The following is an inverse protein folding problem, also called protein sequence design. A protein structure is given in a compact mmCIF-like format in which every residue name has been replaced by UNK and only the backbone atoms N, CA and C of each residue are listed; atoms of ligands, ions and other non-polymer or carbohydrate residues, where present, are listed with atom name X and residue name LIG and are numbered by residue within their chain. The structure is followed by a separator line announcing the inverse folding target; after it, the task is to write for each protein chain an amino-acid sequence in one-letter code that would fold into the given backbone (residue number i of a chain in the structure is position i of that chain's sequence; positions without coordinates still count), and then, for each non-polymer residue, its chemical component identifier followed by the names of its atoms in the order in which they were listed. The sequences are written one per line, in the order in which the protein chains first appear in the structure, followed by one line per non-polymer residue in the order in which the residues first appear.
data_IF_285919335482
#
_entry.id   IF_285919335482
#
_cell.length_a   1.000
_cell.length_b   1.000
_cell.length_c   1.000
_cell.angle_alpha   90.00
_cell.angle_beta   90.00
_cell.angle_gamma   90.00
#
_symmetry.space_group_name_H-M   'P 1'
#
loop_
_entity.id
_entity.type
_entity.pdbx_description
1 polymer ?
#
# COMPACT_ATOMS: atom_id res chain seq x y z
N UNK A 1 5.07 16.34 -18.38
CA UNK A 1 4.23 15.41 -17.86
C UNK A 1 3.89 14.58 -18.65
N UNK A 2 3.42 12.99 -18.09
CA UNK A 2 3.33 12.17 -18.77
C UNK A 2 2.15 11.54 -19.20
N UNK A 3 1.75 11.14 -20.26
CA UNK A 3 0.36 11.31 -21.30
C UNK A 3 -0.18 9.99 -20.31
N UNK A 4 0.45 9.35 -19.73
CA UNK A 4 -0.38 7.71 -18.88
C UNK A 4 -1.07 8.05 -18.15
N UNK A 5 -2.24 7.61 -17.69
CA UNK A 5 -3.15 7.33 -16.72
C UNK A 5 -2.59 6.48 -15.99
N UNK A 6 -2.65 6.70 -14.32
CA UNK A 6 -2.72 5.22 -13.50
C UNK A 6 -3.93 4.95 -12.72
N UNK A 7 -4.07 3.75 -12.74
CA UNK A 7 -5.45 3.30 -12.04
C UNK A 7 -5.18 2.27 -10.70
N UNK A 8 -5.57 2.40 -9.90
CA UNK A 8 -5.13 1.95 -8.24
C UNK A 8 -6.54 1.35 -7.76
N UNK A 9 -6.46 0.03 -8.00
CA UNK A 9 -7.53 -0.81 -7.42
C UNK A 9 -7.47 -1.20 -6.31
N UNK A 10 -8.42 -0.61 -5.78
CA UNK A 10 -8.22 -0.96 -3.97
C UNK A 10 -9.56 -1.66 -3.35
N UNK A 11 -9.40 -2.83 -2.38
CA UNK A 11 -10.31 -3.20 -2.16
C UNK A 11 -11.61 -2.54 -1.45
N UNK A 12 -11.79 -1.98 0.03
CA UNK A 12 -12.13 -1.14 0.24
C UNK A 12 -12.52 0.17 0.73
N UNK A 13 -13.34 1.35 1.17
CA UNK A 13 -13.62 2.98 1.69
C UNK A 13 -11.92 2.55 2.25
N UNK A 14 -11.81 1.69 3.02
CA UNK A 14 -10.29 2.44 4.25
C UNK A 14 -9.35 2.78 3.71
N UNK A 15 -9.08 1.47 2.28
CA UNK A 15 -7.96 1.91 1.25
C UNK A 15 -8.05 2.89 0.83
N UNK A 16 -9.53 3.06 0.04
CA UNK A 16 -9.49 4.41 -0.59
C UNK A 16 -9.20 5.80 0.01
N UNK A 17 -9.92 6.13 0.84
CA UNK A 17 -9.56 6.75 1.76
C UNK A 17 -7.87 7.24 2.17
N UNK A 18 -7.27 6.08 3.07
CA UNK A 18 -6.05 5.96 2.91
C UNK A 18 -4.74 6.48 1.55
N UNK A 19 -5.08 5.81 1.08
CA UNK A 19 -4.61 6.18 -0.95
C UNK A 19 -4.87 7.43 -1.33
N UNK A 20 -6.26 7.79 -1.06
CA UNK A 20 -6.91 9.04 -1.62
C UNK A 20 -6.01 10.36 -0.70
N UNK A 21 -5.45 10.20 0.63
CA UNK A 21 -4.98 11.10 1.55
C UNK A 21 -3.79 11.13 1.29
N UNK A 22 -2.70 9.86 1.55
CA UNK A 22 -1.68 9.91 1.77
C UNK A 22 -0.57 9.43 0.24
N UNK A 23 -0.95 8.44 -0.12
CA UNK A 23 -0.28 7.46 -1.52
C UNK A 23 -0.64 9.03 -2.73
N UNK A 24 -2.12 9.05 -2.99
CA UNK A 24 -2.59 9.98 -4.21
C UNK A 24 -1.33 11.42 -4.39
N UNK A 25 -1.43 12.20 -2.97
CA UNK A 25 -0.77 13.83 -3.13
C UNK A 25 0.89 13.18 -3.79
N UNK A 26 1.45 12.08 -3.17
CA UNK A 26 2.76 11.60 -3.82
C UNK A 26 2.90 11.52 -4.82
N UNK A 27 1.94 10.55 -5.66
CA UNK A 27 2.43 9.92 -6.75
C UNK A 27 1.61 11.01 -8.32
N UNK A 28 0.81 11.60 -8.20
CA UNK A 28 -0.42 12.14 -8.65
C UNK A 28 0.48 12.66 -9.92
N UNK A 29 1.79 13.88 -9.35
CA UNK A 29 2.63 14.46 -10.24
C UNK A 29 3.29 13.95 -11.34
N UNK A 30 3.28 12.74 -11.48
CA UNK A 30 3.66 11.43 -12.07
C UNK A 30 3.11 11.41 -13.42
N UNK A 31 1.99 11.16 -13.03
CA UNK A 31 0.86 10.79 -13.90
C UNK A 31 0.01 11.80 -14.78
N UNK A 32 -0.57 11.91 -15.76
CA UNK A 32 -1.98 12.23 -16.46
C UNK A 32 -2.92 12.74 -15.27
N UNK A 33 -3.22 11.64 -15.14
CA UNK A 33 -4.28 11.60 -13.75
C UNK A 33 -4.03 10.31 -13.47
N UNK A 34 -4.70 9.95 -11.85
CA UNK A 34 -4.61 9.19 -11.05
C UNK A 34 -6.02 8.69 -10.98
N UNK A 35 -6.44 7.22 -10.93
CA UNK A 35 -7.79 6.87 -10.42
C UNK A 35 -7.72 5.69 -9.19
N UNK A 36 -8.57 6.30 -8.32
CA UNK A 36 -9.10 4.88 -7.31
C UNK A 36 -10.03 4.22 -7.73
N UNK A 37 -9.75 2.94 -7.64
CA UNK A 37 -11.33 2.22 -8.05
C UNK A 37 -11.22 0.67 -6.85
N UNK A 38 -12.74 0.90 -5.82
CA UNK A 38 -12.97 0.07 -5.19
C UNK A 38 -13.45 -1.23 -6.37
N UNK A 39 -12.79 -2.46 -6.31
CA UNK A 39 -12.70 -3.57 -7.20
C UNK A 39 -13.40 -4.93 -6.30
N UNK A 40 -13.65 -5.19 -4.37
CA UNK A 40 -14.19 -6.03 -3.89
C UNK A 40 -15.59 -5.81 -4.35
N UNK A 41 -16.33 -5.35 -4.46
CA UNK A 41 -17.90 -4.94 -5.11
C UNK A 41 -18.34 -5.28 -6.34
N UNK A 42 -17.06 -5.55 -7.26
CA UNK A 42 -17.14 -5.75 -8.66
C UNK A 42 -17.37 -7.29 -8.86
N UNK A 43 -18.33 -7.70 -9.74
CA UNK A 43 -18.00 -9.19 -10.70
C UNK A 43 -16.60 -9.35 -11.13
N UNK A 44 -15.97 -10.53 -11.02
CA UNK A 44 -14.47 -11.22 -11.29
C UNK A 44 -14.63 -10.69 -12.95
N UNK A 45 -15.71 -10.87 -13.50
CA UNK A 45 -15.89 -10.06 -15.43
C UNK A 45 -15.30 -8.68 -15.61
N UNK A 46 -15.82 -7.84 -14.89
CA UNK A 46 -15.82 -6.45 -14.53
C UNK A 46 -14.30 -6.27 -14.36
N UNK A 47 -13.40 -6.75 -13.15
CA UNK A 47 -12.34 -6.27 -13.17
C UNK A 47 -10.93 -6.89 -14.46
N UNK A 48 -11.03 -7.72 -15.03
CA UNK A 48 -11.09 -8.83 -15.78
C UNK A 48 -11.00 -7.51 -17.03
N UNK A 49 -12.18 -7.40 -17.13
CA UNK A 49 -12.44 -6.76 -18.29
C UNK A 49 -11.42 -5.08 -18.22
N UNK A 50 -11.74 -4.50 -17.23
CA UNK A 50 -11.23 -3.32 -16.73
C UNK A 50 -9.44 -3.37 -16.82
N UNK A 51 -9.11 -4.05 -16.27
CA UNK A 51 -7.48 -4.25 -16.59
C UNK A 51 -7.28 -4.61 -18.19
N UNK A 52 -7.91 -5.42 -18.72
CA UNK A 52 -7.74 -5.89 -20.25
C UNK A 52 -8.05 -4.13 -21.19
N UNK A 53 -8.69 -3.39 -20.31
CA UNK A 53 -8.89 -2.64 -21.22
C UNK A 53 -7.97 -1.22 -21.08
N UNK A 54 -7.22 -0.59 -19.54
CA UNK A 54 -5.91 0.07 -19.01
C UNK A 54 -4.67 -0.49 -20.06
N UNK A 55 -4.16 -2.01 -20.17
CA UNK A 55 -3.52 -2.63 -20.65
C UNK A 55 -3.43 -2.15 -22.13
N UNK A 56 -4.70 -2.08 -22.55
CA UNK A 56 -4.68 -1.82 -24.36
C UNK A 56 -4.38 -0.41 -24.49
N UNK A 57 -4.46 0.80 -23.37
CA UNK A 57 -4.61 2.01 -23.52
C UNK A 57 -3.18 1.89 -23.42
N UNK A 58 -2.38 1.84 -23.03
CA UNK A 58 -1.18 1.15 -22.33
C UNK A 58 -1.14 2.60 -21.02
N UNK A 59 -2.10 2.48 -20.09
CA UNK A 59 -2.22 2.82 -19.11
C UNK A 59 -1.46 1.85 -17.91
N UNK A 60 -1.26 2.67 -16.60
CA UNK A 60 -0.58 1.67 -15.80
C UNK A 60 -1.41 1.58 -14.62
N UNK A 61 -1.32 0.26 -14.37
CA UNK A 61 -2.30 -0.02 -12.57
C UNK A 61 -1.67 -0.70 -11.31
N UNK A 62 -1.95 -0.35 -10.32
CA UNK A 62 -1.64 -1.07 -9.24
C UNK A 62 -3.20 -2.13 -8.70
N UNK A 63 -3.06 -3.28 -8.70
CA UNK A 63 -4.00 -3.65 -7.28
C UNK A 63 -3.35 -4.25 -5.99
N UNK A 64 -4.33 -3.41 -5.59
CA UNK A 64 -3.30 -3.19 -3.88
C UNK A 64 -4.79 -4.34 -2.96
N UNK A 65 -4.18 -5.59 -2.23
CA UNK A 65 -4.93 -6.43 -1.01
C UNK A 65 -4.50 -6.48 0.03
N UNK A 66 -5.08 -6.95 0.75
CA UNK A 66 -4.46 -7.31 1.79
C UNK A 66 -3.83 -8.41 2.15
N UNK A 67 -3.37 -8.89 2.47
CA UNK A 67 -2.66 -9.89 2.86
C UNK A 67 -3.39 -11.17 3.97
N UNK A 68 -3.93 -10.49 4.63
CA UNK A 68 -5.16 -11.60 5.26
C UNK A 68 -4.81 -12.42 6.09
N UNK A 69 -4.76 -13.65 5.56
CA UNK A 69 -4.51 -15.17 6.38
C UNK A 69 -4.23 -15.80 5.54
N UNK A 70 -3.34 -15.43 4.12
CA UNK A 70 -2.49 -15.87 3.20
C UNK A 70 -1.30 -15.98 3.74
N UNK A 71 -0.63 -17.15 3.32
CA UNK A 71 0.87 -17.73 4.07
C UNK A 71 2.33 -17.03 3.45
N UNK A 72 1.44 -15.91 2.86
CA UNK A 72 2.90 -15.11 2.28
C UNK A 72 2.26 -14.61 1.09
N UNK A 73 3.19 -13.39 0.81
CA UNK A 73 2.51 -12.40 -0.18
C UNK A 73 2.69 -12.99 -1.82
N UNK A 74 3.72 -14.36 -1.89
CA UNK A 74 3.73 -15.01 -3.45
C UNK A 74 2.42 -15.52 -3.36
N UNK A 75 1.93 -16.46 -2.15
CA UNK A 75 0.90 -17.04 -2.07
C UNK A 75 -0.53 -16.15 -2.24
N UNK A 76 -0.82 -14.90 -1.62
CA UNK A 76 -1.80 -14.03 -1.86
C UNK A 76 -1.69 -13.26 -3.37
N UNK A 77 -0.30 -13.25 -3.91
CA UNK A 77 -0.52 -12.90 -5.65
C UNK A 77 -0.66 -13.81 -6.25
N UNK A 78 -1.16 -14.97 -5.97
CA UNK A 78 -1.25 -15.94 -6.86
C UNK A 78 -3.13 -16.71 -6.80
N UNK A 79 -3.53 -16.09 -5.85
CA UNK A 79 -4.77 -16.32 -5.38
C UNK A 79 -5.65 -15.17 -6.07
N UNK A 80 -5.09 -13.61 -6.15
CA UNK A 80 -4.99 -12.87 -6.89
C UNK A 80 -4.99 -13.04 -8.32
N UNK A 81 -3.99 -13.95 -9.10
CA UNK A 81 -4.00 -13.96 -10.24
C UNK A 81 -5.18 -15.16 -10.78
N UNK A 82 -5.28 -16.43 -10.18
CA UNK A 82 -6.59 -17.64 -10.48
C UNK A 82 -7.49 -16.82 -10.23
N UNK A 83 -7.99 -15.44 -8.95
CA UNK A 83 -9.60 -15.03 -9.11
C UNK A 83 -9.09 -13.92 -10.58
N UNK A 84 -7.90 -13.07 -11.34
CA UNK A 84 -7.65 -12.19 -12.60
C UNK A 84 -7.64 -12.62 -12.96
N UNK A 85 -7.76 -13.74 -13.75
CA UNK A 85 -6.93 -14.33 -15.05
C UNK A 85 -6.24 -13.20 -15.99
N UNK A 86 -5.91 -11.86 -15.66
CA UNK A 86 -5.50 -11.06 -16.79
C UNK A 86 -4.64 -10.62 -15.63
N UNK A 87 -4.45 -10.29 -14.64
CA UNK A 87 -3.73 -9.42 -13.44
C UNK A 87 -2.27 -9.84 -14.05
N UNK A 88 -0.83 -8.64 -13.92
CA UNK A 88 -0.17 -8.97 -13.84
C UNK A 88 0.59 -9.18 -12.68
N UNK A 89 1.10 -10.37 -12.57
CA UNK A 89 2.12 -10.43 -10.49
C UNK A 89 2.74 -9.34 -10.31
N UNK A 90 3.21 -8.12 -11.39
CA UNK A 90 4.33 -7.18 -10.74
C UNK A 90 3.19 -6.46 -10.49
N UNK A 91 2.04 -6.30 -10.82
CA UNK A 91 1.02 -4.38 -10.58
C UNK A 91 0.59 -4.79 -9.23
N UNK A 92 0.50 -6.60 -8.45
CA UNK A 92 -0.13 -6.18 -7.32
C UNK A 92 1.13 -6.22 -5.98
N UNK A 93 0.31 -4.99 -5.65
CA UNK A 93 1.05 -4.62 -4.26
C UNK A 93 -0.36 -5.61 -2.92
N UNK A 94 1.01 -6.33 -1.94
CA UNK A 94 -0.26 -6.66 -0.78
C UNK A 94 0.57 -6.55 0.76
N UNK A 95 -0.47 -5.40 1.08
CA UNK A 95 -0.48 -5.30 2.33
C UNK A 95 -0.29 -6.00 3.38
N UNK A 96 0.60 -5.94 4.08
CA UNK A 96 0.71 -6.48 5.88
C UNK A 96 0.82 -5.83 6.67
N UNK A 97 -0.15 -6.39 7.91
CA UNK A 97 -1.43 -7.24 7.93
C UNK A 97 -2.70 -6.87 7.10
N UNK A 98 -3.34 -6.04 7.14
CA UNK A 98 -4.32 -5.44 6.22
C UNK A 98 -4.18 -3.75 6.46
N UNK A 99 -4.40 -3.11 5.66
CA UNK A 99 -4.41 -1.51 5.88
C UNK A 99 -4.72 -0.92 6.64
N UNK A 100 -5.28 -1.23 8.15
CA UNK A 100 -5.35 -0.67 9.40
C UNK A 100 -4.29 -0.48 10.07
N UNK A 101 -2.97 -1.40 9.82
CA UNK A 101 -1.84 -1.53 10.09
C UNK A 101 -0.75 -0.65 9.34
N UNK A 102 -1.27 0.01 8.18
CA UNK A 102 -0.88 1.21 7.42
C UNK A 102 -1.35 2.69 8.55
N UNK A 103 -2.44 2.37 8.81
CA UNK A 103 -3.07 3.49 9.38
C UNK A 103 -2.12 3.78 10.79
N UNK A 104 -2.00 2.86 11.51
CA UNK A 104 -1.19 3.28 13.18
C UNK A 104 -0.21 3.45 12.78
N UNK A 105 1.22 2.86 11.48
CA UNK A 105 2.23 2.75 11.15
C UNK A 105 2.90 4.38 11.22
N UNK A 106 1.54 5.00 10.14
CA UNK A 106 2.09 6.43 10.52
C UNK A 106 2.08 7.64 11.72
N UNK A 107 1.97 6.55 12.94
CA UNK A 107 1.92 7.49 14.47
C UNK A 107 2.97 7.76 15.16
N UNK A 108 3.44 8.61 15.28
CA UNK A 108 4.50 8.44 16.08
C UNK A 108 4.55 8.56 17.44
N UNK A 109 5.31 8.60 18.33
CA UNK A 109 5.32 8.76 19.76
C UNK A 109 4.38 10.04 20.23
N UNK A 110 4.75 10.90 19.61
CA UNK A 110 4.06 12.41 20.11
C UNK A 110 2.78 12.36 19.78
N UNK A 111 2.18 12.21 18.59
CA UNK A 111 1.21 12.03 17.69
C UNK A 111 0.31 10.80 18.69
N UNK A 112 0.40 9.88 18.70
CA UNK A 112 0.07 8.77 19.77
C UNK A 112 -0.67 8.62 21.13
N UNK A 113 0.33 9.81 21.65
CA UNK A 113 -0.05 10.24 22.78
C UNK A 113 -1.21 11.43 22.95
N UNK A 114 -1.54 11.92 22.02
CA UNK A 114 -2.49 13.05 21.67
C UNK A 114 -3.55 12.28 21.59
N UNK A 115 -3.82 10.91 20.51
CA UNK A 115 -4.82 10.13 20.39
C UNK A 115 -5.24 9.49 21.32
N UNK A 116 -4.25 8.80 22.55
CA UNK A 116 -4.38 8.32 23.33
C UNK A 116 -4.08 6.64 23.54
N UNK A 117 -3.54 6.06 22.65
CA UNK A 117 -3.11 5.44 21.58
C UNK A 117 -1.83 4.83 22.24
N UNK A 118 -1.74 3.26 22.52
CA UNK A 118 -0.49 3.05 22.79
C UNK A 118 0.07 1.74 22.10
N UNK A 119 1.13 2.43 21.29
CA UNK A 119 1.84 2.31 19.59
C UNK A 119 2.63 0.39 20.00
N UNK A 120 2.37 -0.18 19.60
CA UNK A 120 3.60 -1.83 18.81
C UNK A 120 4.54 -1.08 18.47
N UNK A 121 5.81 -1.87 18.69
CA UNK A 121 7.20 -1.44 17.92
C UNK A 121 6.87 -1.46 15.88
N UNK A 122 6.27 -2.60 15.80
CA UNK A 122 5.84 -3.07 14.46
C UNK A 122 4.31 -3.08 14.28
N UNK A 123 3.92 -2.60 13.32
CA UNK A 123 2.71 -2.47 12.89
C UNK A 123 2.39 -4.12 11.95
N UNK A 124 3.43 -4.70 11.49
CA UNK A 124 3.14 -6.04 10.21
C UNK A 124 2.30 -6.96 10.74
N UNK A 125 1.45 -7.00 12.50
CA UNK A 125 0.85 -7.86 12.89
C UNK A 125 -0.62 -7.36 12.90
N UNK A 126 -0.83 -6.33 13.13
CA UNK A 126 -1.89 -5.26 13.12
C UNK A 126 -3.47 -5.53 12.46
N UNK A 127 -3.92 -6.40 12.80
CA UNK A 127 -5.40 -7.30 12.67
C UNK A 127 -6.39 -5.91 12.59
N UNK A 128 -7.42 -5.70 11.90
CA UNK A 128 -8.46 -4.74 11.82
C UNK A 128 -9.08 -4.73 13.51
N UNK A 129 -9.42 -5.98 13.87
CA UNK A 129 -9.70 -6.05 15.30
C UNK A 129 -8.72 -5.74 16.36
N UNK A 130 -7.41 -5.75 16.38
CA UNK A 130 -6.88 -5.21 16.85
C UNK A 130 -6.30 -3.18 16.85
N UNK A 131 -6.83 -2.95 15.54
CA UNK A 131 -6.96 -1.76 15.15
C UNK A 131 -8.18 -1.15 16.05
N UNK A 132 -9.56 -2.09 15.97
CA UNK A 132 -10.37 -1.70 16.68
C UNK A 132 -10.84 -1.35 17.95
N UNK A 133 -9.35 -2.33 18.04
CA UNK A 133 -9.27 -1.86 19.90
C UNK A 133 -8.76 -0.61 20.47
N UNK A 134 -7.56 -0.16 19.26
CA UNK A 134 -7.01 0.54 19.92
C UNK A 134 -8.06 2.33 19.44
N UNK A 135 -9.00 2.19 19.25
CA UNK A 135 -10.16 3.22 19.17
C UNK A 135 -10.24 3.82 20.55
N UNK A 136 -10.15 5.40 20.72
CA UNK A 136 -10.27 5.56 21.72
C UNK A 136 -11.97 5.97 22.28
N UNK A 137 -12.48 5.82 23.42
CA UNK A 137 -13.71 5.90 23.57
C UNK A 137 -14.30 7.50 23.06
N UNK A 138 -13.51 8.69 23.53
CA UNK A 138 -13.12 9.64 22.91
C UNK A 138 -13.86 9.40 21.39
N UNK A 139 -13.59 8.91 20.69
CA UNK A 139 -14.46 8.95 18.99
C UNK A 139 -15.53 8.14 18.93
N UNK A 140 -16.54 9.17 18.77
CA UNK A 140 -17.87 8.69 17.76
C UNK A 140 -18.02 7.82 16.87
N UNK A 141 -17.09 7.30 16.07
CA UNK A 141 -16.85 6.49 14.81
C UNK A 141 -15.24 6.11 14.44
N UNK A 142 -15.33 4.87 14.11
CA UNK A 142 -13.88 4.54 13.75
C UNK A 142 -13.53 5.15 12.47
N UNK A 143 -14.45 5.86 11.54
CA UNK A 143 -14.11 6.83 10.96
C UNK A 143 -13.25 8.22 11.18
N UNK A 144 -14.02 8.76 12.28
CA UNK A 144 -13.52 10.01 12.64
C UNK A 144 -11.96 9.84 13.27
N UNK A 145 -12.18 8.47 13.80
CA UNK A 145 -10.48 8.33 14.60
C UNK A 145 -9.50 8.30 13.08
N UNK A 146 -9.95 7.40 12.26
CA UNK A 146 -9.06 7.27 10.76
C UNK A 146 -8.47 8.44 10.13
N UNK A 147 -9.31 9.52 9.98
CA UNK A 147 -9.59 10.90 9.21
C UNK A 147 -8.42 11.32 10.63
N UNK A 148 -8.87 11.41 12.05
CA UNK A 148 -7.34 12.17 13.03
C UNK A 148 -6.32 11.46 12.28
N UNK A 149 -5.94 10.35 12.72
CA UNK A 149 -4.68 9.41 12.25
C UNK A 149 -3.92 9.96 10.98
N UNK A 150 -5.21 10.39 9.55
CA UNK A 150 -4.60 10.87 8.49
C UNK A 150 -4.20 12.12 8.51
N UNK A 151 -4.63 13.07 9.23
CA UNK A 151 -4.00 14.18 9.33
C UNK A 151 -2.66 14.44 9.93
N UNK A 152 -2.45 13.44 10.77
CA UNK A 152 -1.25 13.19 11.63
C UNK A 152 0.08 12.41 10.66
N UNK A 153 -0.88 11.91 9.51
CA UNK A 153 0.64 11.05 9.25
C UNK A 153 1.80 11.02 9.31
N UNK A 154 2.71 10.24 9.18
CA UNK A 154 4.06 10.84 9.43
C UNK A 154 4.51 9.79 8.40
N UNK A 155 4.85 9.84 7.27
CA UNK A 155 5.51 9.02 6.09
C UNK A 155 7.01 7.44 6.98
N UNK A 156 8.21 8.84 7.29
CA UNK A 156 9.32 8.50 8.00
C UNK A 156 9.01 7.11 9.13
N UNK A 157 7.51 7.72 10.03
CA UNK A 157 6.95 6.69 11.01
C UNK A 157 6.50 5.34 10.69
N UNK A 158 5.94 5.91 9.27
CA UNK A 158 5.33 4.33 8.60
C UNK A 158 6.19 3.22 7.72
N UNK A 159 7.60 4.36 7.15
CA UNK A 159 8.45 3.32 6.52
C UNK A 159 9.26 2.41 7.46
N UNK A 160 9.22 2.86 9.10
CA UNK A 160 10.13 2.12 10.12
C UNK A 160 9.23 1.01 10.72
N UNK A 161 7.97 1.33 10.43
CA UNK A 161 7.25 0.40 11.88
C UNK A 161 6.18 -0.28 10.87
N UNK A 162 6.24 -0.36 9.56
CA UNK A 162 5.79 -1.33 8.57
C UNK A 162 5.93 -1.94 6.87
N UNK A 163 6.76 -2.57 7.21
CA UNK A 163 7.42 -3.74 6.32
C UNK A 163 6.97 -3.20 4.56
N UNK A 164 5.89 -3.66 4.72
CA UNK A 164 4.77 -3.69 3.12
C UNK A 164 4.65 -1.98 3.03
N UNK A 165 4.21 -0.95 3.98
CA UNK A 165 3.95 0.25 3.57
C UNK A 165 5.99 1.14 3.12
N UNK A 166 6.52 0.49 3.74
CA UNK A 166 7.99 0.24 3.22
C UNK A 166 8.60 0.02 2.12
N UNK A 167 8.31 -1.23 1.75
CA UNK A 167 7.97 -2.07 0.66
C UNK A 167 7.54 -0.88 -0.98
N UNK A 168 6.28 -0.59 -0.18
CA UNK A 168 5.38 0.68 -1.43
C UNK A 168 6.25 1.42 -1.36
N UNK A 169 6.59 2.30 -0.67
CA UNK A 169 7.25 3.40 -1.04
C UNK A 169 8.35 3.26 -1.55
N UNK A 170 9.44 2.36 -1.41
CA UNK A 170 10.84 1.99 -2.14
C UNK A 170 10.34 1.49 -3.89
N UNK A 171 9.68 0.49 -4.12
CA UNK A 171 9.02 0.32 -5.44
C UNK A 171 8.59 1.39 -5.74
N UNK A 172 7.34 2.25 -5.53
CA UNK A 172 7.02 3.14 -6.41
C UNK A 172 8.32 4.68 -6.12
N UNK A 173 9.40 5.01 -5.54
CA UNK A 173 10.28 5.43 -5.61
C UNK A 173 9.96 7.01 -4.67
N UNK A 174 8.48 6.45 -3.88
CA UNK A 174 7.70 7.51 -3.35
C UNK A 174 9.13 8.04 -1.81
N UNK A 175 9.89 7.52 -1.42
CA UNK A 175 10.53 7.75 -0.32
C UNK A 175 10.98 9.39 -0.61
N UNK A 176 11.47 10.51 0.77
CA UNK A 176 11.53 11.77 0.47
C UNK A 176 13.28 11.20 0.93
N UNK A 177 14.01 12.02 -0.06
CA UNK A 177 15.53 12.32 -0.20
C UNK A 177 16.62 11.81 0.83
N UNK A 178 15.95 12.36 2.18
CA UNK A 178 16.58 11.63 3.45
C UNK A 178 16.23 10.47 4.04
N UNK A 179 15.63 9.59 3.51
CA UNK A 179 14.99 8.02 4.25
C UNK A 179 15.33 7.14 2.92
N UNK A 180 15.84 7.62 1.70
CA UNK A 180 16.44 6.41 0.75
C UNK A 180 17.95 6.34 1.19
N UNK A 181 18.66 7.01 1.81
CA UNK A 181 19.77 6.89 1.88
C UNK A 181 20.50 5.98 3.32
N UNK A 182 19.33 5.51 3.93
CA UNK A 182 19.57 4.85 5.12
C UNK A 182 19.37 3.22 4.77
N UNK A 183 19.05 2.87 3.84
CA UNK A 183 18.48 1.54 3.37
C UNK A 183 19.32 1.00 2.22
N UNK A 184 20.49 1.32 1.85
CA UNK A 184 21.27 1.15 0.68
C UNK A 184 22.57 0.07 0.72
N UNK A 185 22.39 -0.87 0.68
CA UNK A 185 24.04 -1.50 0.41
C UNK A 185 24.69 -1.07 -0.46
N UNK A 186 25.65 -0.63 -0.55
CA UNK A 186 26.17 0.24 -2.00
C UNK A 186 26.55 -0.98 -3.03
N UNK A 187 25.76 -0.33 -4.31
CA UNK A 187 25.91 -0.47 -5.84
C UNK A 187 25.68 0.18 -6.39
N UNK A 188 26.65 0.38 -7.66
CA UNK A 188 26.92 1.52 -8.32
C UNK A 188 25.70 1.87 -9.39
N UNK A 189 25.65 3.12 -9.74
CA UNK A 189 25.06 4.27 -10.65
C UNK A 189 24.93 2.97 -12.65
N UNK A 190 23.58 2.98 -12.80
CA UNK A 190 23.50 3.27 -14.16
C UNK A 190 22.22 2.73 -15.10
N UNK A 191 22.00 4.24 -15.34
CA UNK A 191 20.49 3.91 -15.81
C UNK A 191 19.88 2.97 -16.80
N UNK A 192 18.99 2.39 -17.13
CA UNK A 192 18.02 1.61 -17.72
C UNK A 192 16.80 1.11 -16.87
N UNK A 193 15.78 0.81 -17.51
CA UNK A 193 14.86 0.60 -16.61
C UNK A 193 14.67 -1.12 -16.44
N UNK A 194 14.78 -1.72 -15.38
CA UNK A 194 14.91 -3.29 -14.64
C UNK A 194 14.40 -3.96 -15.53
N UNK A 195 14.25 -5.13 -16.46
CA UNK A 195 13.70 -5.89 -17.09
C UNK A 195 12.64 -6.59 -15.84
N UNK A 196 11.50 -6.90 -15.82
CA UNK A 196 10.58 -7.48 -14.52
C UNK A 196 10.67 -9.07 -14.25
N UNK A 197 11.34 -9.61 -15.34
CA UNK A 197 12.19 -11.24 -14.96
C UNK A 197 13.26 -11.69 -14.64
N UNK A 198 13.85 -10.85 -13.84
CA UNK A 198 14.89 -11.30 -12.58
C UNK A 198 14.70 -10.51 -11.57
N UNK A 199 14.25 -10.71 -10.42
CA UNK A 199 14.37 -10.95 -9.06
C UNK A 199 14.27 -12.53 -8.80
N UNK A 200 15.17 -13.26 -8.83
CA UNK A 200 15.80 -14.23 -8.10
C UNK A 200 15.97 -14.01 -6.45
N UNK A 201 14.96 -14.64 -5.94
CA UNK A 201 15.63 -14.61 -4.40
C UNK A 201 15.76 -13.52 -3.42
N UNK A 202 14.52 -12.59 -2.80
CA UNK A 202 15.09 -11.99 -1.96
C UNK A 202 13.92 -12.54 -0.30
N UNK A 203 14.02 -13.44 0.30
CA UNK A 203 13.72 -13.94 1.59
C UNK A 203 12.99 -12.56 1.89
N UNK A 204 11.38 -12.49 2.19
CA UNK A 204 10.85 -12.11 3.11
C UNK A 204 11.31 -13.26 4.13
N UNK A 205 11.54 -13.14 5.39
CA UNK A 205 11.83 -13.95 6.26
C UNK A 205 10.27 -14.43 6.97
N UNK A 206 10.10 -15.83 6.47
CA UNK A 206 9.10 -16.41 7.36
C UNK A 206 9.69 -16.55 8.69
N UNK A 207 9.80 -15.67 9.76
CA UNK A 207 9.19 -16.26 10.91
C UNK A 207 8.50 -15.57 11.75
#
# INVERSE_FOLDING_TARGET
MTERRLYILLEGNDDERFFGRIILPLIAHRYRSVRLIKYACLKRARVCKFVKSIRRTGDEYLLVTDIDQAPGVKAKKQMIIERFCVVDPATVVVIIQEIESWYLAGLDAPDAAILGVNLPATTDHVTKEEFNRTIPPQYDSRIAYMLEILSRFSIPSACRRNRSFRYFMDRERLLPAGLAAAGAPGGKEGGTRPDATLYHGEHLPNE
#
